data_IF_415614689967
#
_entry.id   IF_415614689967
#
_cell.length_a   1.000
_cell.length_b   1.000
_cell.length_c   1.000
_cell.angle_alpha   90.00
_cell.angle_beta   90.00
_cell.angle_gamma   90.00
#
_symmetry.space_group_name_H-M   'P 1'
#
loop_
_entity.id
_entity.type
_entity.pdbx_description
1 polymer ?
#
# COMPACT_ATOMS: atom_id res chain seq x y z
N UNK A 1 20.95 -5.99 -5.99
CA UNK A 1 19.08 -5.44 -5.10
C UNK A 1 19.08 -6.70 -3.91
N UNK A 2 18.78 -6.51 -2.63
CA UNK A 2 19.02 -7.89 -1.55
C UNK A 2 16.87 -7.74 -1.37
N UNK A 3 16.83 -8.92 -1.17
CA UNK A 3 15.20 -9.71 -0.95
C UNK A 3 15.11 -10.81 0.03
N UNK A 4 14.10 -10.54 0.72
CA UNK A 4 14.09 -11.49 1.81
C UNK A 4 13.25 -12.56 1.29
N UNK A 5 13.50 -13.53 1.85
CA UNK A 5 12.62 -14.68 0.86
C UNK A 5 11.98 -15.00 2.08
N UNK A 6 10.47 -15.36 2.57
CA UNK A 6 9.97 -15.97 3.38
C UNK A 6 9.37 -16.90 2.82
N UNK A 7 9.09 -18.08 4.01
CA UNK A 7 8.65 -19.16 3.37
C UNK A 7 7.30 -19.42 4.41
N UNK A 8 6.02 -18.89 3.57
CA UNK A 8 4.55 -18.29 4.39
C UNK A 8 3.80 -18.44 3.48
N UNK A 9 2.66 -19.04 3.65
CA UNK A 9 1.17 -19.26 3.27
C UNK A 9 0.62 -17.50 2.86
N UNK A 10 0.87 -16.98 1.31
CA UNK A 10 0.81 -15.42 1.03
C UNK A 10 -0.42 -15.57 0.09
N UNK A 11 -1.29 -14.79 -0.09
CA UNK A 11 -1.96 -14.12 -1.25
C UNK A 11 -0.90 -13.68 -2.16
N UNK A 12 0.02 -13.47 -2.08
CA UNK A 12 1.17 -12.36 -2.75
C UNK A 12 2.61 -12.94 -3.03
N UNK A 13 2.68 -13.39 -4.41
CA UNK A 13 4.40 -14.24 -4.54
C UNK A 13 5.16 -13.26 -4.11
N UNK A 14 5.31 -11.77 -3.95
CA UNK A 14 6.35 -11.07 -3.78
C UNK A 14 5.93 -9.32 -3.35
N UNK A 15 6.26 -8.82 -2.09
CA UNK A 15 5.98 -7.20 -1.66
C UNK A 15 7.24 -6.71 -2.22
N UNK A 16 7.04 -5.43 -2.83
CA UNK A 16 7.83 -4.55 -3.78
C UNK A 16 8.20 -3.35 -2.71
N UNK A 17 8.61 -3.16 -1.81
CA UNK A 17 8.53 -1.14 -1.31
C UNK A 17 9.19 -0.55 -2.31
N UNK A 18 8.67 0.79 -1.49
CA UNK A 18 8.87 1.72 -2.47
C UNK A 18 10.66 1.84 -2.47
N UNK A 19 11.58 1.34 -1.88
CA UNK A 19 12.83 1.60 -2.13
C UNK A 19 13.13 1.29 -3.98
N UNK A 20 12.36 -0.37 -3.46
CA UNK A 20 12.91 -1.20 -4.78
C UNK A 20 11.90 -0.78 -6.37
N UNK A 21 10.99 -0.19 -6.12
CA UNK A 21 10.66 0.63 -6.65
C UNK A 21 10.54 1.45 -7.27
N UNK A 22 11.42 2.69 -6.85
CA UNK A 22 12.40 3.89 -6.70
C UNK A 22 13.41 3.27 -7.86
N UNK A 23 13.99 2.48 -7.16
CA UNK A 23 15.60 1.76 -8.04
C UNK A 23 15.14 1.63 -9.66
N UNK A 24 14.04 0.60 -9.66
CA UNK A 24 13.30 0.32 -10.99
C UNK A 24 12.91 1.78 -11.65
N UNK A 25 12.91 2.94 -11.06
CA UNK A 25 12.40 3.60 -11.88
C UNK A 25 10.88 3.44 -12.09
N UNK A 26 9.89 2.65 -11.80
CA UNK A 26 9.00 2.32 -11.66
C UNK A 26 7.50 3.12 -11.66
N UNK A 27 6.78 2.93 -12.25
CA UNK A 27 5.23 3.76 -12.87
C UNK A 27 4.23 3.29 -12.45
N UNK A 28 3.67 3.05 -11.15
CA UNK A 28 2.46 2.10 -10.89
C UNK A 28 1.17 2.83 -11.14
N UNK A 29 0.19 2.42 -12.25
CA UNK A 29 -0.85 2.80 -11.99
C UNK A 29 -1.84 1.27 -11.47
N UNK A 30 -2.56 1.80 -10.09
CA UNK A 30 -3.53 0.93 -9.81
C UNK A 30 -4.97 0.86 -10.77
N UNK A 31 -5.44 2.32 -11.10
CA UNK A 31 -6.44 2.15 -11.56
C UNK A 31 -6.38 1.35 -12.96
N UNK A 32 -5.28 1.03 -13.70
CA UNK A 32 -5.37 0.07 -14.97
C UNK A 32 -4.65 -1.07 -14.80
N UNK A 33 -4.09 -1.63 -13.43
CA UNK A 33 -3.01 -2.20 -13.06
C UNK A 33 -1.79 -2.69 -13.56
N UNK A 34 -1.11 -1.58 -14.47
CA UNK A 34 0.17 -1.61 -14.87
C UNK A 34 1.18 -1.38 -13.78
N UNK A 35 2.37 -1.38 -14.20
CA UNK A 35 3.32 -1.18 -13.65
C UNK A 35 4.36 -0.96 -14.53
N UNK A 36 4.64 0.00 -15.32
CA UNK A 36 6.06 0.34 -16.30
C UNK A 36 7.42 0.65 -15.28
N UNK A 37 8.81 -0.26 -15.96
CA UNK A 37 9.62 0.13 -15.38
C UNK A 37 11.17 -0.02 -16.07
N UNK A 38 12.02 0.62 -15.92
CA UNK A 38 13.39 0.88 -16.83
C UNK A 38 13.91 -0.66 -17.12
N UNK A 39 14.42 -0.75 -17.82
CA UNK A 39 15.18 -2.36 -18.01
C UNK A 39 16.52 -1.70 -19.14
N UNK A 40 17.68 -2.83 -18.81
CA UNK A 40 18.76 -2.53 -20.23
C UNK A 40 18.43 -2.14 -21.38
N UNK A 41 16.65 -2.80 -21.99
CA UNK A 41 16.62 -3.09 -23.23
C UNK A 41 15.45 -2.08 -23.39
N UNK A 42 15.25 -0.87 -22.38
CA UNK A 42 13.95 0.25 -23.07
C UNK A 42 13.11 -0.45 -21.87
N UNK A 43 11.97 -0.01 -21.81
CA UNK A 43 10.91 0.09 -21.05
C UNK A 43 9.90 -1.05 -20.81
N UNK A 44 9.98 -1.84 -19.45
CA UNK A 44 9.39 -2.86 -19.14
C UNK A 44 7.82 -3.05 -19.07
N UNK A 45 7.30 -3.52 -18.68
CA UNK A 45 5.73 -3.65 -18.18
C UNK A 45 5.03 -4.74 -17.51
N UNK A 46 4.58 -4.86 -16.52
CA UNK A 46 3.79 -5.91 -15.64
C UNK A 46 2.45 -5.54 -15.82
N UNK A 47 1.39 -6.35 -16.18
CA UNK A 47 0.06 -6.30 -16.31
C UNK A 47 -0.65 -6.73 -15.65
N UNK A 48 -1.45 -6.50 -14.36
CA UNK A 48 -2.47 -7.07 -13.47
C UNK A 48 -3.90 -7.98 -14.17
N UNK A 49 -4.32 -8.70 -14.01
CA UNK A 49 -5.60 -9.51 -15.05
C UNK A 49 -6.50 -8.75 -14.15
N UNK A 50 -7.22 -7.54 -14.39
CA UNK A 50 -8.20 -6.87 -13.72
C UNK A 50 -9.66 -7.79 -13.54
N UNK A 51 -10.12 -8.44 -14.24
CA UNK A 51 -10.91 -9.70 -13.99
C UNK A 51 -10.66 -10.30 -13.13
N UNK A 52 -9.53 -10.99 -12.73
CA UNK A 52 -8.99 -11.83 -11.54
C UNK A 52 -9.24 -10.86 -10.21
N UNK A 53 -8.64 -9.63 -10.14
CA UNK A 53 -8.85 -8.54 -9.59
C UNK A 53 -10.01 -8.04 -8.99
N UNK A 54 -11.41 -7.99 -9.68
CA UNK A 54 -12.25 -7.61 -9.57
C UNK A 54 -13.29 -8.82 -9.13
N UNK A 55 -12.47 -9.96 -9.29
CA UNK A 55 -13.26 -11.12 -8.90
C UNK A 55 -13.04 -11.40 -7.28
N UNK A 56 -11.42 -11.27 -7.09
CA UNK A 56 -10.95 -11.22 -5.81
C UNK A 56 -11.61 -10.06 -5.13
N UNK A 57 -11.98 -9.05 -5.40
CA UNK A 57 -12.60 -7.64 -4.23
C UNK A 57 -13.73 -8.05 -4.04
N UNK A 58 -14.76 -8.50 -5.18
CA UNK A 58 -16.50 -9.13 -5.01
C UNK A 58 -16.08 -10.23 -3.93
N UNK A 59 -15.45 -11.22 -4.26
CA UNK A 59 -14.74 -12.53 -3.07
C UNK A 59 -15.05 -11.82 -1.53
N UNK A 60 -13.91 -11.03 -1.34
CA UNK A 60 -13.42 -10.59 0.03
C UNK A 60 -14.68 -9.60 0.10
N UNK A 61 -15.20 -8.95 0.00
CA UNK A 61 -15.87 -7.61 -0.04
C UNK A 61 -17.63 -8.60 0.54
N UNK A 62 -18.07 -9.50 -0.10
CA UNK A 62 -18.82 -10.41 -0.36
C UNK A 62 -19.13 -11.67 0.77
N UNK A 63 -18.04 -12.04 0.90
CA UNK A 63 -17.61 -13.27 1.68
C UNK A 63 -17.69 -12.91 3.27
N UNK A 64 -18.59 -11.77 3.47
CA UNK A 64 -19.01 -11.33 5.25
C UNK A 64 -19.34 -12.14 6.01
N UNK A 65 -19.24 -13.61 5.68
CA UNK A 65 -19.90 -14.26 6.43
C UNK A 65 -19.24 -15.64 7.36
N UNK A 66 -17.97 -15.07 6.77
CA UNK A 66 -16.96 -16.01 7.30
C UNK A 66 -15.44 -15.25 7.35
N UNK A 67 -15.08 -14.48 9.07
CA UNK A 67 -14.25 -13.98 9.15
C UNK A 67 -12.73 -15.02 8.81
N UNK A 68 -12.09 -14.17 7.59
CA UNK A 68 -10.45 -14.33 7.35
C UNK A 68 -10.16 -13.52 6.77
N UNK A 69 -10.06 -12.76 7.60
CA UNK A 69 -9.31 -11.48 6.77
C UNK A 69 -8.33 -11.58 6.84
N UNK A 70 -7.43 -11.98 5.39
CA UNK A 70 -6.08 -12.42 5.70
C UNK A 70 -5.60 -10.74 5.93
N UNK A 71 -4.85 -10.54 6.91
CA UNK A 71 -4.51 -9.41 6.98
C UNK A 71 -2.98 -9.67 6.39
N UNK A 72 -2.82 -8.96 6.04
CA UNK A 72 -1.11 -8.87 5.70
C UNK A 72 -0.34 -8.43 6.79
N UNK A 73 -0.04 -9.71 7.30
CA UNK A 73 0.52 -9.59 8.82
C UNK A 73 2.53 -9.23 8.80
N UNK A 74 2.52 -8.22 8.31
CA UNK A 74 3.58 -7.49 8.39
C UNK A 74 3.57 -7.71 10.28
N UNK A 75 4.62 -8.32 10.75
CA UNK A 75 4.80 -8.11 11.95
C UNK A 75 4.17 -8.70 13.27
N UNK A 76 4.32 -9.22 14.48
CA UNK A 76 3.81 -9.09 15.69
C UNK A 76 2.73 -8.41 16.02
N UNK A 77 1.42 -8.22 15.48
CA UNK A 77 0.48 -7.55 16.78
C UNK A 77 0.11 -8.43 17.88
N UNK A 78 1.30 -7.51 18.56
CA UNK A 78 1.09 -7.75 20.47
C UNK A 78 -0.61 -7.36 20.51
N UNK A 79 -1.19 -8.54 21.05
CA UNK A 79 -2.49 -8.39 21.12
C UNK A 79 -3.22 -7.44 21.48
N UNK A 80 -3.89 -7.29 21.39
CA UNK A 80 -5.28 -6.05 21.74
C UNK A 80 -4.90 -4.57 22.60
N UNK A 81 -3.53 -4.06 22.13
CA UNK A 81 -3.39 -3.00 22.72
C UNK A 81 -3.89 -1.79 21.09
N UNK A 82 -5.15 -0.99 21.63
CA UNK A 82 -5.21 0.13 20.27
C UNK A 82 -4.37 0.36 20.44
N UNK A 83 -4.29 0.62 18.44
CA UNK A 83 -3.01 0.99 18.00
C UNK A 83 -2.71 2.32 18.45
N UNK A 84 -2.05 3.32 19.40
CA UNK A 84 -1.98 4.40 19.14
C UNK A 84 -1.85 4.58 18.36
N UNK A 85 -2.08 5.90 17.88
CA UNK A 85 -1.41 6.39 16.51
C UNK A 85 -0.12 7.06 16.61
N UNK A 86 0.73 6.68 16.25
CA UNK A 86 2.05 7.38 16.30
C UNK A 86 2.31 8.43 16.32
N UNK A 87 2.07 9.57 16.87
CA UNK A 87 2.29 11.24 17.14
C UNK A 87 3.46 11.57 15.82
N UNK A 88 3.27 12.24 15.08
CA UNK A 88 4.38 13.21 14.45
C UNK A 88 5.64 13.08 15.48
N UNK A 89 6.53 12.54 14.79
CA UNK A 89 8.08 12.85 15.52
C UNK A 89 8.54 14.27 14.76
N UNK A 90 8.20 14.93 14.43
CA UNK A 90 8.45 16.22 13.32
C UNK A 90 7.45 17.14 13.59
N UNK A 91 7.77 18.49 13.64
CA UNK A 91 7.24 19.58 13.68
C UNK A 91 6.29 19.63 12.49
N UNK A 92 4.52 19.80 12.63
CA UNK A 92 3.52 19.56 12.14
C UNK A 92 2.97 21.29 12.35
N UNK A 93 2.88 21.31 10.55
CA UNK A 93 2.63 22.84 10.17
C UNK A 93 0.69 22.84 9.95
N UNK A 94 0.19 23.53 10.88
CA UNK A 94 -1.74 23.31 10.27
C UNK A 94 -1.58 24.78 9.31
N UNK A 95 -2.14 23.81 7.93
CA UNK A 95 -2.33 24.42 6.77
C UNK A 95 -4.56 24.78 6.72
N UNK A 96 -5.44 25.63 6.82
CA UNK A 96 -6.45 26.00 6.57
C UNK A 96 -6.50 24.90 4.83
N UNK A 97 -7.56 24.41 4.94
CA UNK A 97 -8.26 23.57 3.55
C UNK A 97 -8.91 24.20 2.47
N UNK A 98 -9.55 25.33 3.36
CA UNK A 98 -10.28 26.67 2.94
C UNK A 98 -9.76 28.00 3.17
N UNK A 99 -9.86 28.96 2.42
CA UNK A 99 -9.49 30.24 2.58
C UNK A 99 -10.58 30.92 3.84
N UNK A 100 -9.98 31.09 4.72
CA UNK A 100 -11.44 32.05 5.63
C UNK A 100 -11.99 30.76 6.59
N UNK A 101 -11.39 29.79 6.28
CA UNK A 101 -12.49 28.43 7.04
C UNK A 101 -11.58 27.89 8.32
N UNK A 102 -11.10 28.39 9.42
CA UNK A 102 -10.33 28.15 10.53
C UNK A 102 -10.65 26.78 11.39
N UNK A 103 -12.16 26.10 10.62
CA UNK A 103 -12.67 24.85 11.51
C UNK A 103 -12.39 23.42 10.53
N UNK A 104 -11.55 23.75 9.28
CA UNK A 104 -11.16 22.72 8.48
C UNK A 104 -9.79 22.53 8.34
N UNK A 105 -8.83 22.30 9.21
CA UNK A 105 -7.43 22.04 9.42
C UNK A 105 -6.90 21.25 9.23
N UNK A 106 -5.71 20.80 8.24
CA UNK A 106 -4.61 19.86 8.05
C UNK A 106 -3.28 19.88 8.42
N UNK A 107 -2.95 18.64 9.31
CA UNK A 107 -1.18 19.14 9.73
C UNK A 107 -0.39 18.39 8.75
N UNK A 108 0.38 19.06 8.58
CA UNK A 108 1.84 19.06 7.05
C UNK A 108 2.70 18.76 7.84
N UNK A 109 3.73 17.72 8.00
CA UNK A 109 5.06 17.71 8.28
C UNK A 109 6.02 18.26 7.23
N UNK A 110 7.38 18.28 8.01
CA UNK A 110 8.20 18.89 7.22
C UNK A 110 8.73 17.62 6.18
#
# INVERSE_FOLDING_TARGET
>A
MIFLVVDTPSPYNTIVGRPGLNLMEAIVSTRHLVMKFSTRFGMGEVRGDQQVARQCYKTVVMDKGKEKTLFVANVELRGDVEPERPQPVEEVFQVPLEEGNEERIIQVGS
#
